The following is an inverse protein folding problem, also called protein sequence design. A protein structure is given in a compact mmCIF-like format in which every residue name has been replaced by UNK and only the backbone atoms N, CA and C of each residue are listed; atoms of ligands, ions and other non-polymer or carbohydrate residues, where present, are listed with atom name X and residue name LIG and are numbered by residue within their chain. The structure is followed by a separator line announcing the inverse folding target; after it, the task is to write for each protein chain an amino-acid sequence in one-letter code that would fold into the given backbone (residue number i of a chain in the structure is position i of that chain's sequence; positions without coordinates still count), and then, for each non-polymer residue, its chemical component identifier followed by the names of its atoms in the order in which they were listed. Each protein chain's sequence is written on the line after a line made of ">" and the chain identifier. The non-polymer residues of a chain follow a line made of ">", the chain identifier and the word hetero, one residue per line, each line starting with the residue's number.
data_IF_434570341113
#
_entry.id   IF_434570341113
#
_cell.length_a   1.000
_cell.length_b   1.000
_cell.length_c   1.000
_cell.angle_alpha   90.00
_cell.angle_beta   90.00
_cell.angle_gamma   90.00
#
_symmetry.space_group_name_H-M   'P 1'
#
loop_
_entity.id
_entity.type
_entity.pdbx_description
1 polymer ?
#
# COMPACT_ATOMS: atom_id res chain seq x y z
N UNK A 1 6.38 2.11 16.48
CA UNK A 1 7.25 0.72 16.42
C UNK A 1 7.55 -0.07 15.00
N UNK A 2 8.17 -0.58 14.85
CA UNK A 2 8.31 -1.62 13.77
C UNK A 2 8.31 -2.95 14.05
N UNK A 3 7.20 -3.45 13.55
CA UNK A 3 7.30 -5.37 14.04
C UNK A 3 8.22 -5.66 12.41
N UNK A 4 9.24 -6.78 12.74
CA UNK A 4 9.98 -6.97 11.80
C UNK A 4 9.34 -8.59 11.51
N UNK A 5 9.18 -9.15 10.70
CA UNK A 5 8.18 -10.22 10.21
C UNK A 5 9.54 -11.30 10.93
N UNK A 6 10.48 -10.70 10.27
CA UNK A 6 12.05 -12.07 10.36
C UNK A 6 12.49 -11.81 11.64
N UNK A 7 12.42 -10.81 12.31
CA UNK A 7 13.20 -10.71 13.99
C UNK A 7 12.90 -11.87 14.81
N UNK A 8 13.55 -12.29 15.19
CA UNK A 8 13.94 -13.14 16.24
C UNK A 8 13.44 -12.47 17.79
N UNK A 9 12.46 -12.97 18.27
CA UNK A 9 12.04 -11.88 20.19
C UNK A 9 12.27 -13.08 20.88
N UNK A 10 12.33 -12.83 21.96
CA UNK A 10 12.75 -13.07 23.16
C UNK A 10 11.84 -14.49 23.85
N UNK A 11 11.07 -14.15 23.03
CA UNK A 11 9.26 -14.98 23.51
C UNK A 11 8.90 -15.08 22.38
N UNK A 12 7.84 -16.43 22.34
CA UNK A 12 6.99 -16.82 20.74
C UNK A 12 5.97 -15.96 20.57
N UNK A 13 5.69 -15.44 19.54
CA UNK A 13 5.15 -13.99 19.13
C UNK A 13 3.70 -15.18 18.39
N UNK A 14 2.41 -15.12 18.16
CA UNK A 14 2.04 -16.07 17.42
C UNK A 14 1.07 -15.03 15.82
N UNK A 15 1.25 -16.10 15.03
CA UNK A 15 0.87 -15.28 13.36
C UNK A 15 2.04 -14.49 13.15
N UNK A 16 3.37 -14.50 13.47
CA UNK A 16 4.65 -14.21 12.88
C UNK A 16 5.14 -15.63 11.65
N UNK A 17 5.86 -15.65 10.36
CA UNK A 17 6.15 -16.56 10.17
C UNK A 17 7.20 -17.77 10.52
N UNK A 18 7.09 -17.83 12.13
CA UNK A 18 8.34 -18.26 12.76
C UNK A 18 7.93 -19.53 13.05
N UNK A 19 6.70 -20.44 13.09
CA UNK A 19 6.83 -21.61 14.07
C UNK A 19 6.62 -21.86 15.21
N UNK A 20 6.66 -20.47 16.08
CA UNK A 20 6.28 -20.43 17.71
C UNK A 20 4.95 -20.90 18.02
N UNK A 21 4.24 -21.09 17.61
CA UNK A 21 3.26 -21.62 17.63
C UNK A 21 2.19 -22.75 16.81
N UNK A 22 1.79 -23.55 17.50
CA UNK A 22 0.93 -24.97 17.02
C UNK A 22 -0.30 -24.15 16.45
N UNK A 23 -0.68 -24.97 15.48
CA UNK A 23 -2.12 -24.60 15.15
C UNK A 23 -2.43 -23.85 14.12
N UNK A 24 -3.62 -23.33 13.65
CA UNK A 24 -3.78 -22.07 12.52
C UNK A 24 -3.45 -20.62 13.04
N UNK A 25 -2.81 -20.18 12.12
CA UNK A 25 -2.80 -18.60 12.35
C UNK A 25 -4.23 -17.63 12.93
N UNK A 26 -3.84 -16.66 13.33
CA UNK A 26 -4.58 -15.87 13.40
C UNK A 26 -5.21 -15.11 12.90
N UNK A 27 -6.43 -14.69 12.28
CA UNK A 27 -7.26 -14.11 10.92
C UNK A 27 -8.08 -12.82 11.70
N UNK A 28 -8.43 -12.19 10.79
CA UNK A 28 -9.21 -11.01 11.09
C UNK A 28 -10.23 -10.12 9.47
N UNK A 29 -11.49 -9.91 10.10
CA UNK A 29 -12.34 -9.72 9.11
C UNK A 29 -12.05 -7.75 9.44
N UNK A 30 -12.32 -7.05 8.29
CA UNK A 30 -12.47 -5.76 8.64
C UNK A 30 -12.79 -5.00 7.33
N UNK A 31 -13.76 -3.79 7.93
CA UNK A 31 -14.42 -3.24 6.51
C UNK A 31 -14.65 -1.30 7.49
N UNK A 32 -13.55 -0.60 6.74
CA UNK A 32 -13.72 0.95 6.61
C UNK A 32 -14.42 1.54 5.84
N UNK A 33 -15.50 2.40 6.51
CA UNK A 33 -15.95 3.40 5.51
C UNK A 33 -15.45 5.19 6.16
N UNK A 34 -16.24 6.06 5.27
CA UNK A 34 -16.14 7.45 5.51
C UNK A 34 -17.30 7.65 6.00
N UNK A 35 -17.45 8.04 7.06
CA UNK A 35 -18.83 8.48 8.23
C UNK A 35 -18.70 10.30 7.40
N UNK A 36 -19.33 10.68 6.68
CA UNK A 36 -19.84 12.00 6.24
C UNK A 36 -20.02 12.91 7.33
N UNK A 37 -20.98 12.14 8.11
CA UNK A 37 -21.90 12.91 9.10
C UNK A 37 -20.75 13.39 9.96
N UNK A 38 -19.54 12.69 10.61
CA UNK A 38 -18.63 12.91 11.57
C UNK A 38 -17.69 13.25 10.68
N UNK A 39 -17.24 13.40 9.39
CA UNK A 39 -16.30 13.51 9.26
C UNK A 39 -14.87 12.62 9.64
N UNK A 40 -15.47 11.30 9.61
CA UNK A 40 -14.12 10.48 10.41
C UNK A 40 -14.17 9.13 9.55
N UNK A 41 -13.20 8.84 9.59
CA UNK A 41 -12.98 7.21 9.03
C UNK A 41 -13.87 6.04 10.09
N UNK A 42 -14.37 5.39 10.24
CA UNK A 42 -15.28 4.52 11.20
C UNK A 42 -14.43 2.79 10.27
N UNK A 43 -13.53 2.24 11.16
CA UNK A 43 -13.03 0.95 11.11
C UNK A 43 -13.53 0.19 12.04
N UNK A 44 -14.47 -1.17 11.54
CA UNK A 44 -15.11 -2.29 11.75
C UNK A 44 -14.13 -3.30 11.83
N UNK A 45 -14.08 -3.69 13.05
CA UNK A 45 -12.61 -4.48 12.91
C UNK A 45 -12.90 -6.03 13.75
N UNK A 46 -13.15 -7.37 13.50
CA UNK A 46 -13.41 -8.66 14.10
C UNK A 46 -12.33 -9.46 14.39
N UNK A 47 -11.74 -10.01 15.07
CA UNK A 47 -10.56 -10.80 15.34
C UNK A 47 -11.17 -12.09 15.62
N UNK A 48 -10.62 -13.31 14.59
CA UNK A 48 -10.65 -14.33 14.98
C UNK A 48 -9.31 -15.45 15.73
N UNK A 49 -9.74 -15.21 16.62
CA UNK A 49 -8.64 -16.29 17.52
C UNK A 49 -9.17 -17.56 17.95
N UNK A 50 -8.12 -18.64 17.53
CA UNK A 50 -8.42 -19.91 17.79
C UNK A 50 -8.15 -20.55 19.11
N UNK A 51 -6.88 -20.14 19.65
CA UNK A 51 -5.77 -20.60 20.46
C UNK A 51 -6.59 -20.10 22.14
N UNK A 52 -7.01 -21.52 22.21
CA UNK A 52 -7.59 -21.25 23.32
C UNK A 52 -6.73 -20.86 25.11
N UNK A 53 -5.46 -20.86 25.10
CA UNK A 53 -4.27 -20.12 25.88
C UNK A 53 -4.64 -18.31 26.00
N UNK A 54 -4.87 -17.92 24.71
CA UNK A 54 -4.60 -16.49 24.19
C UNK A 54 -6.31 -16.12 24.81
N UNK A 55 -6.89 -16.68 24.58
CA UNK A 55 -8.19 -16.27 24.56
C UNK A 55 -8.99 -16.33 26.29
N UNK A 56 -8.09 -16.99 27.21
CA UNK A 56 -7.85 -17.46 28.27
C UNK A 56 -6.95 -16.06 29.21
N UNK A 57 -5.77 -15.81 28.75
CA UNK A 57 -5.27 -14.62 28.83
C UNK A 57 -5.59 -13.12 28.73
N UNK A 58 -6.62 -13.29 27.57
CA UNK A 58 -7.40 -11.71 27.63
C UNK A 58 -8.75 -12.01 28.32
N UNK A 59 -9.52 -13.16 29.30
CA UNK A 59 -10.66 -13.50 29.84
C UNK A 59 -9.98 -12.86 30.74
N UNK A 60 -8.79 -13.01 31.89
CA UNK A 60 -8.08 -12.99 32.58
C UNK A 60 -7.94 -11.73 33.09
N UNK A 61 -7.85 -10.50 31.53
CA UNK A 61 -7.95 -9.36 31.62
C UNK A 61 -5.71 -9.32 31.94
N UNK A 62 -5.50 -10.04 31.56
CA UNK A 62 -3.68 -10.28 31.22
C UNK A 62 -3.32 -10.37 30.16
N UNK A 63 -4.17 -9.76 28.95
CA UNK A 63 -3.44 -9.82 27.77
C UNK A 63 -5.16 -8.82 27.20
N UNK A 64 -4.87 -8.10 26.17
CA UNK A 64 -6.10 -7.04 25.30
C UNK A 64 -5.35 -7.52 23.57
N UNK A 65 -6.90 -6.59 22.97
CA UNK A 65 -6.38 -6.65 21.33
C UNK A 65 -6.33 -5.25 21.17
N UNK A 66 -5.17 -4.75 21.23
CA UNK A 66 -4.65 -3.55 20.36
C UNK A 66 -4.63 -3.30 19.29
N UNK A 67 -5.51 -1.96 18.64
CA UNK A 67 -5.35 -1.38 17.41
C UNK A 67 -4.03 -0.44 17.00
N UNK A 68 -3.17 -0.16 16.47
CA UNK A 68 -2.34 1.01 16.02
C UNK A 68 -2.81 1.72 14.95
N UNK A 69 -3.18 2.59 14.95
CA UNK A 69 -3.82 3.28 13.61
C UNK A 69 -2.31 4.55 13.48
N UNK A 70 -1.64 4.39 12.16
CA UNK A 70 -0.54 4.88 11.96
C UNK A 70 -0.57 5.87 10.61
N UNK A 71 -0.80 7.10 10.72
CA UNK A 71 -0.62 7.95 9.46
C UNK A 71 1.12 8.57 9.14
N UNK A 72 1.96 8.21 8.68
CA UNK A 72 2.45 8.52 8.62
C UNK A 72 3.18 9.81 7.80
N UNK A 73 2.46 10.44 6.68
CA UNK A 73 2.33 11.44 5.89
C UNK A 73 2.06 12.50 6.75
N UNK A 74 1.37 12.48 8.30
CA UNK A 74 1.10 13.78 9.17
C UNK A 74 1.37 13.06 10.56
N UNK A 75 2.09 12.67 10.95
CA UNK A 75 2.63 12.14 12.04
C UNK A 75 1.41 11.27 13.26
N UNK A 76 0.37 11.21 12.55
CA UNK A 76 -0.67 10.89 13.48
C UNK A 76 -0.91 9.17 13.78
N UNK A 77 -0.78 9.27 14.93
CA UNK A 77 -0.73 7.92 15.73
C UNK A 77 -1.95 7.63 16.78
N UNK A 78 -2.66 7.06 16.88
CA UNK A 78 -4.04 6.27 17.48
C UNK A 78 -3.59 4.81 17.75
N UNK A 79 -3.97 4.58 19.43
CA UNK A 79 -3.87 3.45 19.75
C UNK A 79 -5.53 3.15 20.17
N UNK A 80 -6.09 2.27 20.12
CA UNK A 80 -7.30 1.57 20.92
C UNK A 80 -7.14 0.24 21.58
N UNK A 81 -7.33 -0.05 22.51
CA UNK A 81 -7.39 -1.10 23.46
C UNK A 81 -8.92 -1.41 23.42
N UNK A 82 -9.06 -3.28 23.34
CA UNK A 82 -10.27 -3.87 23.73
C UNK A 82 -10.30 -5.19 23.95
N UNK A 83 -11.07 -5.45 25.02
CA UNK A 83 -11.27 -6.99 25.23
C UNK A 83 -12.01 -8.04 24.34
N UNK A 84 -12.99 -6.96 23.73
CA UNK A 84 -13.40 -8.14 22.75
C UNK A 84 -12.84 -8.25 21.80
N UNK A 85 -13.17 -9.17 20.88
CA UNK A 85 -12.68 -9.29 19.58
C UNK A 85 -13.28 -8.27 18.67
N UNK A 86 -14.54 -8.17 18.80
CA UNK A 86 -15.24 -7.05 17.92
C UNK A 86 -14.89 -5.37 18.58
N UNK A 87 -14.53 -4.63 17.43
CA UNK A 87 -14.39 -3.12 17.89
C UNK A 87 -14.45 -2.64 16.73
N UNK A 88 -14.14 -1.01 17.15
CA UNK A 88 -14.55 -0.41 16.00
C UNK A 88 -13.35 0.70 16.67
N UNK A 89 -12.79 1.49 15.58
CA UNK A 89 -11.98 2.51 15.73
C UNK A 89 -12.26 3.92 14.65
N UNK A 90 -12.70 5.06 15.46
CA UNK A 90 -12.95 5.87 14.43
C UNK A 90 -11.84 6.80 14.49
N UNK A 91 -11.52 7.43 13.41
CA UNK A 91 -10.18 8.06 13.30
C UNK A 91 -10.75 9.45 12.05
N UNK A 92 -10.12 10.57 12.81
CA UNK A 92 -10.66 11.77 12.25
C UNK A 92 -9.89 11.89 11.09
N UNK A 93 -11.07 12.08 9.64
CA UNK A 93 -10.06 12.69 8.58
C UNK A 93 -9.68 13.60 7.97
N UNK A 94 -9.34 14.58 8.96
CA UNK A 94 -8.48 16.03 8.68
C UNK A 94 -7.12 15.31 9.05
N UNK A 95 -7.29 14.56 10.22
CA UNK A 95 -6.05 14.09 10.82
C UNK A 95 -5.07 13.67 9.76
N UNK A 96 -5.48 12.91 8.88
CA UNK A 96 -4.60 11.08 8.06
C UNK A 96 -4.88 11.96 6.64
N UNK A 97 -3.76 11.26 6.02
CA UNK A 97 -3.69 11.49 4.52
C UNK A 97 -2.93 10.54 4.05
N UNK A 98 -3.39 10.44 2.54
CA UNK A 98 -2.81 9.44 1.81
C UNK A 98 -3.08 7.94 2.32
N UNK A 99 -2.54 7.42 2.99
CA UNK A 99 -2.07 6.17 3.47
C UNK A 99 -2.51 5.96 5.01
N UNK A 100 -2.78 4.99 5.47
CA UNK A 100 -3.41 4.70 6.79
C UNK A 100 -2.77 3.25 7.10
N UNK A 101 -1.86 3.13 7.73
CA UNK A 101 -1.34 1.30 8.41
C UNK A 101 -2.30 1.68 9.61
N UNK A 102 -2.86 0.52 9.55
CA UNK A 102 -3.57 -0.66 10.54
C UNK A 102 -2.72 -1.17 11.33
N UNK A 103 -2.09 -2.11 12.52
CA UNK A 103 -2.03 -3.15 12.92
C UNK A 103 -2.97 -3.54 14.23
N UNK A 104 -3.10 -4.80 14.44
CA UNK A 104 -3.74 -5.29 15.17
C UNK A 104 -2.74 -6.69 15.78
N UNK A 105 -3.04 -6.36 16.96
CA UNK A 105 -2.17 -6.70 17.91
C UNK A 105 -2.90 -7.85 19.47
N UNK A 106 -2.23 -8.49 19.76
CA UNK A 106 -2.65 -8.87 21.28
C UNK A 106 -1.51 -8.56 22.35
N UNK A 107 -1.62 -8.14 23.13
CA UNK A 107 -0.79 -7.34 23.84
C UNK A 107 -0.94 -7.62 25.42
N UNK A 108 0.40 -7.95 26.02
CA UNK A 108 0.33 -8.17 27.45
C UNK A 108 -0.45 -6.87 28.15
N UNK A 109 -1.07 -6.88 28.96
CA UNK A 109 -1.44 -6.01 30.29
C UNK A 109 -0.39 -5.75 31.06
N UNK A 110 -0.19 -6.94 31.84
CA UNK A 110 1.07 -7.34 33.09
C UNK A 110 1.57 -8.06 32.80
N UNK A 111 3.21 -8.12 33.46
CA UNK A 111 4.10 -9.45 33.58
C UNK A 111 3.14 -10.61 34.00
N UNK A 112 3.35 -11.58 32.55
CA UNK A 112 3.18 -12.70 32.66
C UNK A 112 4.29 -14.09 32.49
N UNK A 113 4.37 -14.30 33.88
CA UNK A 113 5.35 -15.59 33.96
C UNK A 113 4.64 -17.54 34.16
N UNK A 114 5.97 -18.01 34.01
CA UNK A 114 5.19 -19.42 33.75
C UNK A 114 4.29 -19.85 32.61
N UNK A 115 3.57 -19.34 31.78
CA UNK A 115 2.65 -19.61 31.22
C UNK A 115 2.56 -20.79 30.76
N UNK A 116 1.81 -21.85 30.81
CA UNK A 116 2.20 -23.09 30.57
C UNK A 116 1.16 -23.40 29.40
N UNK A 117 0.11 -22.88 29.39
CA UNK A 117 -1.26 -23.38 28.82
C UNK A 117 -1.64 -22.47 27.24
N UNK A 118 -0.46 -21.75 26.88
CA UNK A 118 -0.10 -21.51 25.45
C UNK A 118 0.24 -22.69 24.46
N UNK A 119 -0.25 -22.94 23.41
CA UNK A 119 0.19 -24.17 22.19
C UNK A 119 1.25 -23.42 22.07
N UNK A 120 2.45 -23.51 22.34
CA UNK A 120 3.36 -23.15 21.62
C UNK A 120 4.45 -23.90 21.00
N UNK A 121 5.86 -23.81 20.34
CA UNK A 121 6.18 -25.04 19.78
C UNK A 121 7.02 -25.16 20.91
N UNK A 122 7.32 -26.50 21.14
CA UNK A 122 8.20 -27.71 22.20
C UNK A 122 9.46 -26.89 22.22
N UNK A 123 10.38 -26.33 21.71
CA UNK A 123 11.27 -25.01 21.31
C UNK A 123 11.40 -24.77 23.15
N UNK A 124 10.09 -24.39 23.35
CA UNK A 124 10.01 -23.42 24.58
C UNK A 124 9.61 -23.59 25.77
N UNK A 125 9.55 -25.22 25.93
CA UNK A 125 9.94 -25.93 26.59
C UNK A 125 8.46 -25.83 27.80
N UNK A 126 7.75 -25.02 26.82
CA UNK A 126 6.44 -25.60 27.36
C UNK A 126 5.87 -24.34 28.55
N UNK A 127 6.61 -23.17 28.93
CA UNK A 127 6.56 -21.99 29.47
C UNK A 127 6.79 -20.84 29.23
N UNK A 128 6.30 -20.43 29.00
CA UNK A 128 6.35 -18.94 28.49
C UNK A 128 6.36 -17.47 29.44
N UNK A 129 7.32 -16.83 29.31
CA UNK A 129 7.11 -15.18 29.86
C UNK A 129 6.71 -14.07 29.07
N UNK A 130 5.71 -13.22 29.58
CA UNK A 130 5.71 -11.69 28.62
C UNK A 130 6.07 -10.66 29.44
N UNK A 131 6.78 -9.44 29.17
CA UNK A 131 6.93 -8.57 29.86
C UNK A 131 5.67 -7.85 29.46
N UNK A 132 4.75 -7.06 30.84
CA UNK A 132 4.02 -5.27 30.24
C UNK A 132 4.31 -5.06 29.04
N UNK A 133 3.30 -5.08 28.55
CA UNK A 133 3.22 -4.75 26.67
C UNK A 133 4.05 -4.96 26.14
N UNK A 134 4.25 -6.81 26.14
CA UNK A 134 4.80 -7.89 25.15
C UNK A 134 3.94 -8.61 24.11
N UNK A 135 4.14 -8.24 22.78
CA UNK A 135 2.98 -8.76 22.09
C UNK A 135 3.04 -10.25 22.02
N UNK A 136 1.92 -10.62 22.45
CA UNK A 136 1.60 -12.30 22.20
C UNK A 136 1.45 -12.64 20.77
N UNK A 137 0.58 -12.06 20.31
CA UNK A 137 0.02 -12.22 18.86
C UNK A 137 -0.17 -11.11 18.04
N UNK A 138 0.36 -11.04 16.56
CA UNK A 138 0.36 -10.43 15.24
C UNK A 138 -0.97 -10.94 14.57
N UNK A 139 -1.92 -9.76 14.34
CA UNK A 139 -3.29 -10.81 13.89
C UNK A 139 -3.00 -10.20 12.41
N UNK A 140 -2.76 -8.96 11.97
CA UNK A 140 -3.28 -8.09 10.64
C UNK A 140 -2.30 -7.00 10.66
N UNK A 141 -1.77 -6.52 9.50
CA UNK A 141 -1.37 -5.43 8.94
C UNK A 141 -1.51 -5.07 8.07
N UNK A 142 -2.77 -3.72 7.93
CA UNK A 142 -3.51 -3.48 6.95
C UNK A 142 -3.31 -1.92 6.52
N UNK A 143 -3.18 -1.77 4.91
CA UNK A 143 -2.83 -0.36 4.51
C UNK A 143 -3.88 -0.08 3.78
N UNK A 144 -4.67 1.13 4.27
CA UNK A 144 -5.58 1.55 3.80
C UNK A 144 -4.95 3.00 3.12
N UNK A 145 -5.65 2.99 1.50
CA UNK A 145 -5.43 4.19 0.81
C UNK A 145 -6.96 4.90 1.00
N UNK A 146 -6.85 6.22 1.87
CA UNK A 146 -7.80 6.97 1.82
C UNK A 146 -7.88 8.20 0.74
N UNK A 147 -7.20 8.17 -0.19
CA UNK A 147 -7.47 8.65 -1.27
C UNK A 147 -8.76 8.14 -2.00
N UNK A 148 -10.06 8.56 -2.05
CA UNK A 148 -10.68 9.08 -2.40
C UNK A 148 -10.51 8.03 -3.92
N UNK A 149 -11.24 7.32 -4.62
CA UNK A 149 -11.43 7.01 -6.25
C UNK A 149 -11.74 8.24 -6.79
N UNK A 150 -10.89 9.17 -6.70
CA UNK A 150 -11.79 9.90 -8.11
C UNK A 150 -11.32 9.06 -9.43
N UNK A 151 -11.71 9.08 -9.72
CA UNK A 151 -11.05 7.62 -11.08
C UNK A 151 -10.24 8.33 -12.22
N UNK A 152 -9.45 9.43 -11.68
CA UNK A 152 -8.25 9.79 -12.59
C UNK A 152 -6.95 9.42 -11.70
N UNK A 153 -6.51 8.67 -12.20
CA UNK A 153 -5.18 7.75 -11.77
C UNK A 153 -4.35 8.78 -12.16
N UNK A 154 -4.36 9.73 -11.44
CA UNK A 154 -3.33 11.34 -11.73
C UNK A 154 -1.66 10.53 -11.27
N UNK A 155 -1.58 10.37 -12.75
CA UNK A 155 -0.05 9.67 -13.58
C UNK A 155 0.91 10.96 -12.96
N UNK A 156 0.57 12.02 -12.34
CA UNK A 156 1.65 12.90 -11.88
C UNK A 156 2.46 12.84 -10.80
N UNK A 157 1.62 12.13 -10.07
CA UNK A 157 2.12 11.50 -8.84
C UNK A 157 3.23 9.93 -8.75
N UNK A 158 2.68 9.29 -9.77
CA UNK A 158 3.72 8.37 -10.21
C UNK A 158 4.89 8.91 -11.09
N UNK A 159 4.77 10.26 -11.93
CA UNK A 159 5.89 10.39 -12.72
C UNK A 159 7.05 11.87 -12.00
N UNK A 160 7.97 11.81 -12.40
CA UNK A 160 8.95 13.27 -12.42
C UNK A 160 9.48 13.16 -13.53
N UNK A 161 9.47 14.34 -13.88
CA UNK A 161 10.40 14.76 -15.08
C UNK A 161 11.36 16.24 -14.49
N UNK A 162 12.48 15.30 -15.25
CA UNK A 162 13.95 16.22 -14.77
C UNK A 162 14.79 16.50 -16.29
N UNK A 163 15.03 17.74 -16.25
CA UNK A 163 16.14 17.90 -17.35
C UNK A 163 17.53 17.41 -16.44
N UNK A 164 18.52 16.77 -17.37
CA UNK A 164 19.69 16.11 -16.88
C UNK A 164 20.73 16.31 -17.82
N UNK A 165 22.24 15.34 -17.88
CA UNK A 165 23.19 15.87 -18.37
C UNK A 165 23.01 14.12 -18.86
N UNK A 166 21.86 13.78 -19.68
CA UNK A 166 21.55 12.96 -20.73
C UNK A 166 21.60 13.26 -22.14
N UNK A 167 22.06 12.15 -23.24
CA UNK A 167 21.70 12.21 -24.68
C UNK A 167 20.56 11.81 -24.95
N UNK A 168 19.77 11.11 -24.50
CA UNK A 168 18.55 10.58 -24.76
C UNK A 168 17.89 10.44 -23.66
N UNK A 169 16.03 10.54 -23.88
CA UNK A 169 15.48 10.33 -22.66
C UNK A 169 16.12 8.37 -22.06
N UNK A 170 15.67 9.06 -20.69
CA UNK A 170 15.94 7.76 -20.09
C UNK A 170 14.77 7.43 -18.61
N UNK A 171 14.74 6.49 -18.56
CA UNK A 171 13.49 6.17 -17.36
C UNK A 171 14.67 5.64 -16.08
N UNK A 172 14.00 5.68 -14.77
CA UNK A 172 14.91 5.72 -14.18
C UNK A 172 13.49 4.95 -12.76
N UNK A 173 13.52 4.50 -11.83
CA UNK A 173 12.81 4.27 -10.19
C UNK A 173 13.46 4.93 -9.46
N UNK A 174 13.29 6.21 -8.39
CA UNK A 174 13.87 6.83 -7.74
C UNK A 174 13.17 7.35 -6.25
N UNK A 175 13.18 6.40 -5.35
CA UNK A 175 12.82 6.59 -4.32
C UNK A 175 11.43 6.24 -4.58
N UNK A 176 10.50 7.65 -4.33
CA UNK A 176 9.25 6.75 -4.33
C UNK A 176 8.48 7.59 -5.79
N UNK A 177 9.18 7.52 -6.95
CA UNK A 177 8.68 8.06 -8.18
C UNK A 177 9.65 7.21 -8.89
N UNK A 178 8.88 7.31 -10.32
CA UNK A 178 8.93 7.12 -11.92
C UNK A 178 10.18 8.34 -12.11
N UNK A 179 11.14 8.53 -12.21
CA UNK A 179 11.55 9.91 -13.15
C UNK A 179 11.91 9.26 -14.27
N UNK A 180 11.67 10.22 -15.35
CA UNK A 180 12.04 10.55 -17.03
C UNK A 180 12.67 11.91 -16.70
N UNK A 181 14.27 11.20 -17.40
CA UNK A 181 14.98 12.44 -17.75
C UNK A 181 15.26 12.57 -19.08
N UNK A 182 15.34 13.81 -19.27
CA UNK A 182 15.65 13.93 -20.78
C UNK A 182 16.65 15.19 -20.54
N UNK A 183 17.17 15.06 -21.94
CA UNK A 183 18.72 16.40 -21.99
C UNK A 183 18.09 18.03 -22.15
N UNK A 184 19.33 18.33 -20.82
CA UNK A 184 19.03 19.80 -20.34
C UNK A 184 19.12 20.48 -21.75
N UNK A 185 19.60 20.32 -22.78
CA UNK A 185 19.39 21.40 -23.84
C UNK A 185 18.30 21.07 -24.70
N UNK A 186 17.15 20.45 -24.15
CA UNK A 186 16.16 19.94 -24.45
C UNK A 186 14.49 20.90 -23.39
N UNK A 187 15.34 21.71 -22.72
CA UNK A 187 14.82 22.17 -21.83
C UNK A 187 13.60 23.10 -21.90
N UNK A 188 14.04 23.96 -22.68
CA UNK A 188 13.17 25.51 -23.25
C UNK A 188 11.74 24.47 -23.98
N UNK A 189 12.10 23.87 -24.94
CA UNK A 189 11.20 23.03 -25.93
C UNK A 189 10.30 22.23 -25.45
N UNK A 190 10.68 21.23 -24.20
CA UNK A 190 10.22 20.75 -23.23
C UNK A 190 8.71 21.06 -22.76
N UNK A 191 9.33 22.53 -22.34
CA UNK A 191 8.32 23.43 -20.77
C UNK A 191 7.57 23.84 -22.27
N UNK A 192 7.84 24.40 -23.49
CA UNK A 192 6.68 25.12 -24.23
C UNK A 192 6.06 23.66 -24.91
N UNK A 193 6.98 22.43 -25.27
CA UNK A 193 5.46 21.24 -26.04
C UNK A 193 4.80 21.16 -24.42
N UNK A 194 4.91 21.23 -23.14
CA UNK A 194 4.23 20.30 -21.61
C UNK A 194 2.95 21.51 -21.67
N UNK A 195 3.48 22.58 -21.94
CA UNK A 195 2.69 23.95 -21.72
C UNK A 195 1.36 23.99 -23.01
N UNK A 196 2.05 23.73 -24.84
CA UNK A 196 1.00 23.94 -25.55
C UNK A 196 0.56 22.61 -25.90
N UNK A 197 0.72 21.73 -25.48
CA UNK A 197 0.14 20.45 -26.11
C UNK A 197 0.55 18.97 -25.62
N UNK A 198 0.07 19.01 -23.94
CA UNK A 198 0.21 18.15 -23.08
C UNK A 198 0.34 16.39 -23.45
N UNK A 199 -0.67 16.10 -24.61
CA UNK A 199 -0.87 15.23 -25.26
C UNK A 199 0.57 14.49 -25.75
N UNK A 200 1.39 15.40 -26.19
CA UNK A 200 2.38 14.57 -26.90
C UNK A 200 3.33 14.75 -26.15
N UNK A 201 3.56 15.03 -24.52
CA UNK A 201 4.01 15.02 -23.33
C UNK A 201 3.64 13.14 -22.66
N UNK A 202 2.23 13.35 -22.73
CA UNK A 202 1.79 12.24 -22.35
C UNK A 202 1.83 11.36 -23.42
N UNK A 203 1.99 11.05 -24.72
CA UNK A 203 2.13 10.19 -25.55
C UNK A 203 3.62 9.85 -25.65
N UNK A 204 5.08 10.84 -26.15
CA UNK A 204 6.08 10.74 -26.21
C UNK A 204 7.16 10.49 -25.29
N UNK A 205 6.41 10.71 -23.36
CA UNK A 205 7.32 10.75 -22.23
C UNK A 205 6.53 9.99 -21.25
N UNK A 206 5.46 9.89 -20.79
CA UNK A 206 4.45 9.31 -20.15
C UNK A 206 3.99 7.80 -20.15
N UNK A 207 4.32 7.67 -21.36
CA UNK A 207 3.50 6.10 -21.68
C UNK A 207 4.19 5.32 -22.01
N UNK A 208 5.99 6.02 -22.65
CA UNK A 208 6.91 4.61 -22.75
C UNK A 208 7.23 4.78 -20.90
N UNK A 209 7.68 5.70 -20.40
CA UNK A 209 7.65 5.51 -19.03
C UNK A 209 6.53 4.44 -17.81
N UNK A 210 5.36 4.58 -18.32
CA UNK A 210 4.48 3.68 -17.51
C UNK A 210 4.55 2.32 -18.40
N UNK A 211 4.79 1.82 -19.47
CA UNK A 211 5.70 1.04 -20.22
C UNK A 211 6.93 0.36 -19.14
N UNK A 212 8.04 1.18 -19.27
CA UNK A 212 9.18 0.78 -17.82
C UNK A 212 8.78 0.54 -16.62
N UNK A 213 7.68 1.13 -15.91
CA UNK A 213 7.65 1.12 -14.76
C UNK A 213 6.94 -0.37 -14.21
N UNK A 214 5.96 -0.65 -15.47
CA UNK A 214 5.00 -1.90 -15.59
C UNK A 214 6.09 -3.05 -15.72
N UNK A 215 7.16 -2.83 -16.35
CA UNK A 215 8.12 -3.59 -16.29
C UNK A 215 9.08 -4.55 -15.74
N UNK A 216 9.17 -3.02 -14.51
CA UNK A 216 10.58 -3.39 -13.64
C UNK A 216 9.84 -3.91 -11.92
N UNK A 217 8.26 -3.27 -12.43
CA UNK A 217 6.97 -4.13 -11.71
C UNK A 217 7.45 -5.25 -10.36
N UNK A 218 7.67 -6.17 -11.45
CA UNK A 218 7.84 -7.53 -10.53
C UNK A 218 9.49 -7.74 -9.68
N UNK A 219 10.57 -6.98 -9.83
CA UNK A 219 11.43 -6.47 -8.69
C UNK A 219 11.16 -5.54 -7.79
N UNK A 220 10.19 -4.94 -7.96
CA UNK A 220 9.97 -3.75 -6.68
C UNK A 220 8.49 -4.25 -5.98
N UNK A 221 8.04 -5.42 -5.95
CA UNK A 221 6.42 -5.40 -5.76
C UNK A 221 6.24 -5.59 -4.19
N UNK A 222 7.16 -5.89 -3.27
CA UNK A 222 7.16 -6.48 -2.05
C UNK A 222 7.55 -4.76 -1.45
N UNK A 223 8.08 -4.15 -2.45
CA UNK A 223 8.33 -2.36 -2.16
C UNK A 223 7.22 -1.67 -1.39
N UNK A 224 7.26 -0.81 -0.66
CA UNK A 224 6.49 0.25 -0.10
C UNK A 224 6.55 1.33 -0.66
N UNK A 225 7.07 1.43 -1.57
CA UNK A 225 7.25 2.85 -2.49
C UNK A 225 5.60 3.03 -3.19
N UNK A 226 5.45 4.50 -3.11
CA UNK A 226 4.21 5.20 -3.99
C UNK A 226 4.05 4.81 -5.10
N UNK A 227 4.94 4.43 -5.78
CA UNK A 227 4.88 4.47 -7.39
C UNK A 227 4.83 2.77 -7.62
N UNK A 228 5.02 1.97 -6.65
CA UNK A 228 4.50 0.44 -6.82
C UNK A 228 2.99 0.44 -6.34
N UNK A 229 2.79 0.84 -5.48
CA UNK A 229 1.25 1.07 -4.59
C UNK A 229 0.17 1.56 -5.80
N UNK A 230 1.19 2.50 -6.87
CA UNK A 230 -0.34 2.79 -7.62
C UNK A 230 -0.13 1.95 -8.96
N UNK A 231 1.05 1.59 -9.23
CA UNK A 231 1.18 0.18 -10.18
C UNK A 231 0.07 -0.97 -10.14
N UNK A 232 0.31 -1.29 -8.82
CA UNK A 232 -0.30 -2.61 -8.21
C UNK A 232 -2.06 -1.76 -8.62
N UNK A 233 -2.71 -1.00 -8.02
CA UNK A 233 -3.99 -0.50 -8.49
C UNK A 233 -4.15 -0.23 -9.52
N UNK A 234 -3.49 0.17 -10.78
CA UNK A 234 -3.48 0.15 -11.97
C UNK A 234 -4.01 -1.23 -12.60
N UNK A 235 -2.92 -2.26 -12.03
CA UNK A 235 -3.22 -3.34 -12.46
C UNK A 235 -4.29 -4.29 -12.33
N UNK A 236 -4.86 -4.03 -11.01
CA UNK A 236 -5.38 -4.70 -10.25
C UNK A 236 -7.04 -4.36 -10.93
N UNK A 237 -7.31 -3.03 -11.25
CA UNK A 237 -8.32 -2.61 -11.24
C UNK A 237 -8.50 -3.00 -12.93
N UNK A 238 -7.52 -2.71 -14.15
CA UNK A 238 -7.62 -3.51 -15.28
C UNK A 238 -7.89 -4.81 -15.31
N UNK A 239 -7.18 -5.57 -14.22
CA UNK A 239 -7.36 -7.06 -14.12
C UNK A 239 -8.76 -7.28 -13.95
N UNK A 240 -9.06 -6.63 -12.80
CA UNK A 240 -10.68 -6.54 -11.99
C UNK A 240 -11.98 -6.35 -13.55
N UNK A 241 -11.82 -4.94 -14.57
CA UNK A 241 -12.26 -4.77 -15.99
C UNK A 241 -12.79 -5.80 -16.41
N UNK A 242 -11.59 -6.58 -16.91
CA UNK A 242 -11.30 -8.06 -17.94
C UNK A 242 -12.02 -9.39 -17.59
N UNK A 243 -12.08 -9.56 -16.26
CA UNK A 243 -12.60 -10.55 -15.17
C UNK A 243 -11.03 -11.23 -15.59
N UNK A 244 -10.02 -10.98 -15.06
CA UNK A 244 -8.95 -11.56 -15.24
C UNK A 244 -8.10 -11.48 -13.62
N UNK A 245 -7.67 -12.63 -13.13
CA UNK A 245 -6.61 -12.97 -12.30
C UNK A 245 -5.50 -12.06 -12.14
N UNK A 246 -5.22 -11.44 -10.96
CA UNK A 246 -3.89 -10.66 -11.07
C UNK A 246 -3.19 -11.74 -10.92
N UNK A 247 -1.70 -11.53 -11.81
CA UNK A 247 -0.21 -11.89 -12.02
C UNK A 247 0.07 -12.10 -11.04
N UNK A 248 0.54 -13.27 -10.75
CA UNK A 248 1.17 -14.00 -9.76
C UNK A 248 2.97 -12.45 -9.47
N UNK A 249 3.20 -12.17 -8.78
CA UNK A 249 4.21 -11.16 -8.29
C UNK A 249 4.02 -9.91 -9.36
N UNK A 250 2.95 -9.99 -10.25
CA UNK A 250 2.63 -8.41 -10.88
C UNK A 250 3.32 -8.58 -11.99
N UNK A 251 3.71 -10.23 -12.88
CA UNK A 251 4.62 -10.75 -13.67
C UNK A 251 3.60 -10.48 -15.31
N UNK A 252 3.83 -9.14 -15.89
CA UNK A 252 2.87 -8.98 -16.84
C UNK A 252 4.00 -9.33 -18.05
N UNK A 253 3.10 -10.15 -19.08
CA UNK A 253 3.99 -9.84 -20.70
C UNK A 253 3.64 -8.60 -21.35
N UNK A 254 4.67 -8.71 -22.68
CA UNK A 254 4.46 -7.22 -23.19
C UNK A 254 3.45 -6.85 -23.87
N UNK A 255 2.36 -8.03 -23.96
CA UNK A 255 0.64 -7.32 -24.61
C UNK A 255 0.18 -6.81 -23.57
N UNK A 256 0.24 -7.32 -22.46
CA UNK A 256 -0.19 -6.99 -21.19
C UNK A 256 -0.12 -5.93 -20.50
N UNK A 257 1.47 -5.60 -20.89
CA UNK A 257 1.92 -3.99 -20.58
C UNK A 257 1.55 -2.83 -21.33
N UNK A 258 1.65 -3.50 -22.32
CA UNK A 258 1.14 -2.35 -23.33
C UNK A 258 -0.65 -1.99 -23.06
N UNK A 259 -1.35 -3.12 -23.09
CA UNK A 259 -2.46 -2.89 -22.55
C UNK A 259 -3.13 -1.99 -21.71
N UNK A 260 -2.64 -2.31 -20.81
CA UNK A 260 -2.47 -1.45 -19.20
C UNK A 260 -2.13 -0.58 -19.49
N UNK A 261 -1.23 0.33 -20.00
CA UNK A 261 -0.50 1.40 -20.14
C UNK A 261 -1.29 2.17 -21.40
N UNK A 262 -2.00 1.56 -22.03
CA UNK A 262 -3.00 2.45 -23.09
C UNK A 262 -4.23 2.44 -22.40
N UNK A 263 -4.65 1.65 -22.05
CA UNK A 263 -6.12 1.78 -21.26
C UNK A 263 -5.57 2.96 -19.83
N UNK A 264 -4.98 3.08 -19.10
CA UNK A 264 -4.43 3.92 -18.31
C UNK A 264 -4.59 5.15 -18.54
N UNK A 265 -3.93 5.67 -20.20
CA UNK A 265 -4.14 6.84 -19.96
C UNK A 265 -5.02 7.46 -21.83
N UNK A 266 -5.89 6.17 -21.25
CA UNK A 266 -7.09 6.78 -22.03
C UNK A 266 -7.17 6.95 -24.23
N UNK A 267 -6.39 5.62 -24.48
CA UNK A 267 -6.09 5.36 -25.42
C UNK A 267 -5.18 6.74 -26.03
N UNK A 268 -3.86 7.12 -25.42
CA UNK A 268 -3.04 7.90 -25.85
C UNK A 268 -2.47 8.96 -27.19
N UNK A 269 -2.60 7.81 -27.92
CA UNK A 269 -2.00 7.68 -29.36
C UNK A 269 -3.32 8.50 -30.36
N UNK A 270 -5.07 8.04 -29.90
CA UNK A 270 -5.81 9.00 -30.42
C UNK A 270 -6.21 10.09 -29.88
N UNK A 271 -5.52 10.13 -28.85
CA UNK A 271 -5.67 11.52 -27.89
C UNK A 271 -4.78 12.67 -28.61
N UNK A 272 -3.46 12.06 -29.04
CA UNK A 272 -2.34 12.88 -29.65
C UNK A 272 -2.76 13.27 -31.29
N UNK A 273 -3.52 12.41 -31.79
CA UNK A 273 -3.91 12.80 -33.31
C UNK A 273 -4.79 13.67 -33.03
N UNK A 274 -6.25 13.52 -31.97
CA UNK A 274 -6.74 14.62 -31.71
C UNK A 274 -6.89 16.25 -31.62
N UNK A 275 -5.15 16.09 -30.40
CA UNK A 275 -4.49 17.30 -30.17
C UNK A 275 -3.79 18.07 -31.47
N UNK A 276 -3.35 17.28 -32.16
CA UNK A 276 -2.17 17.91 -33.31
C UNK A 276 -3.07 18.01 -34.30
N UNK A 277 -4.45 17.64 -34.73
CA UNK A 277 -5.35 18.02 -35.39
C UNK A 277 -5.81 19.67 -34.92
N UNK A 278 -6.11 19.60 -33.89
CA UNK A 278 -6.77 20.74 -33.26
C UNK A 278 -5.63 22.22 -33.90
N UNK A 279 -3.95 21.81 -33.43
CA UNK A 279 -3.27 22.54 -33.46
C UNK A 279 -3.03 23.11 -34.75
N UNK A 280 -2.82 22.38 -36.14
CA UNK A 280 -3.10 22.71 -37.06
C UNK A 280 -4.10 23.07 -37.84
N UNK A 281 -5.55 22.71 -37.42
CA UNK A 281 -6.51 23.33 -37.69
C UNK A 281 -6.32 25.21 -36.87
N UNK A 282 -5.97 25.44 -36.56
CA UNK A 282 -5.80 26.60 -35.67
C UNK A 282 -4.50 27.43 -36.28
N UNK A 283 -3.64 26.89 -37.27
CA UNK A 283 -2.28 27.49 -38.16
C UNK A 283 -2.87 27.81 -38.79
N UNK A 284 -3.88 27.21 -39.98
CA UNK A 284 -4.02 27.05 -40.71
C UNK A 284 -4.91 28.10 -41.13
N UNK A 285 -6.21 28.69 -39.78
CA UNK A 285 -6.92 29.83 -40.04
C UNK A 285 -6.46 31.23 -39.59
N UNK A 286 -4.93 31.36 -38.90
CA UNK A 286 -4.10 32.39 -39.22
C UNK A 286 -3.15 33.02 -40.26
#
# INVERSE_FOLDING_TARGET
>A
MEIRENATYPYPIWGLPNDDFNGPEPDGTHKMNLDAGSNEFVLDYTVTVENEGIKRLIAEEKATYKCIVECVQTYYLQMKESSSPEFQVRIPAEKVHKRLLVKILVVATTDISGCNYLDVNEIYEGAVDYPKGGIIAYIDSINFDLQQKDNDTDLSKIFRTKAADVLRVEYSVDGERVVIKYPKSSKTEFECVESTCPAVVEAAFVFPALIYALSVLPQHYSSDRDWVYYLKNIVDDYCSKIDMPVPEDYKLDLDEIYDIANASLSNVHVMLLDETKKVIDQAMED
#
